data_IF_365407914536
#
_entry.id   IF_365407914536
#
_cell.length_a   1.000
_cell.length_b   1.000
_cell.length_c   1.000
_cell.angle_alpha   90.00
_cell.angle_beta   90.00
_cell.angle_gamma   90.00
#
_symmetry.space_group_name_H-M   'P 1'
#
loop_
_entity.id
_entity.type
_entity.pdbx_description
1 polymer ?
#
# COMPACT_ATOMS: atom_id res chain seq x y z
N UNK A 1 -17.97 -28.42 20.35
CA UNK A 1 -18.25 -27.35 19.71
C UNK A 1 -17.17 -26.15 19.69
N UNK A 2 -16.06 -26.40 20.53
CA UNK A 2 -15.15 -25.59 20.81
C UNK A 2 -14.23 -25.74 19.21
N UNK A 3 -13.86 -26.56 18.45
CA UNK A 3 -13.09 -26.87 17.52
C UNK A 3 -13.08 -26.12 16.64
N UNK A 4 -14.73 -26.30 15.63
CA UNK A 4 -15.00 -26.00 14.79
C UNK A 4 -14.95 -23.95 14.91
N UNK A 5 -15.33 -22.87 16.06
CA UNK A 5 -14.60 -22.07 16.21
C UNK A 5 -13.05 -22.14 16.24
N UNK A 6 -12.08 -22.48 16.63
CA UNK A 6 -11.14 -22.33 15.87
C UNK A 6 -10.76 -22.41 14.96
N UNK A 7 -11.42 -23.45 13.66
CA UNK A 7 -11.05 -23.24 12.51
C UNK A 7 -10.97 -22.05 11.66
N UNK A 8 -12.36 -21.40 11.93
CA UNK A 8 -12.49 -20.24 11.15
C UNK A 8 -11.87 -19.20 11.47
N UNK A 9 -11.54 -18.65 12.59
CA UNK A 9 -9.94 -18.02 12.39
C UNK A 9 -9.11 -17.97 12.23
N UNK A 10 -8.54 -19.07 12.08
CA UNK A 10 -7.06 -19.79 10.80
C UNK A 10 -7.68 -19.20 9.62
N UNK A 11 -8.97 -19.03 8.90
CA UNK A 11 -9.43 -18.86 7.64
C UNK A 11 -9.24 -17.38 7.14
N UNK A 12 -9.24 -16.32 8.08
CA UNK A 12 -9.44 -15.24 7.62
C UNK A 12 -8.47 -14.57 7.65
N UNK A 13 -7.00 -14.89 8.18
CA UNK A 13 -6.00 -14.06 8.58
C UNK A 13 -5.15 -15.14 7.11
N UNK A 14 -5.15 -15.86 6.62
CA UNK A 14 -4.88 -16.35 5.55
C UNK A 14 -5.64 -15.50 3.99
N UNK A 15 -6.32 -14.86 4.14
CA UNK A 15 -7.35 -14.28 3.23
C UNK A 15 -6.41 -12.48 2.95
N UNK A 16 -6.10 -12.23 4.27
CA UNK A 16 -5.01 -11.56 3.61
C UNK A 16 -3.93 -10.92 3.27
N UNK A 17 -3.45 -12.15 3.36
CA UNK A 17 -1.85 -12.50 3.13
C UNK A 17 -1.59 -12.51 1.59
N UNK A 18 -2.81 -13.33 1.17
CA UNK A 18 -3.09 -13.56 -0.43
C UNK A 18 -2.78 -12.60 -1.17
N UNK A 19 -4.04 -11.69 -0.67
CA UNK A 19 -4.05 -10.41 -1.91
C UNK A 19 -2.78 -9.26 -1.89
N UNK A 20 -2.48 -9.34 -0.59
CA UNK A 20 -0.94 -8.75 -1.06
C UNK A 20 0.20 -9.32 -1.42
N UNK A 21 0.45 -10.53 -1.39
CA UNK A 21 1.24 -11.12 -2.24
C UNK A 21 0.76 -11.41 -3.91
N UNK A 22 0.09 -11.41 -3.86
CA UNK A 22 -0.91 -11.07 -5.86
C UNK A 22 -0.72 -9.85 -5.50
N UNK A 23 -1.10 -8.86 -5.22
CA UNK A 23 -0.34 -7.51 -5.81
C UNK A 23 0.97 -6.52 -5.78
N UNK A 24 1.64 -7.02 -4.96
CA UNK A 24 3.31 -6.36 -4.63
C UNK A 24 3.98 -6.41 -6.02
N UNK A 25 3.79 -7.68 -6.59
CA UNK A 25 5.13 -7.65 -7.78
C UNK A 25 4.16 -7.05 -8.88
N UNK A 26 2.74 -6.89 -9.20
CA UNK A 26 1.95 -5.71 -10.11
C UNK A 26 2.04 -4.43 -9.51
N UNK A 27 1.75 -4.29 -8.53
CA UNK A 27 2.37 -2.94 -7.79
C UNK A 27 3.59 -1.88 -8.61
N UNK A 28 4.75 -2.92 -7.92
CA UNK A 28 5.96 -2.52 -8.19
C UNK A 28 6.24 -2.32 -9.42
N UNK A 29 5.86 -3.02 -10.70
CA UNK A 29 5.99 -2.67 -11.62
C UNK A 29 5.19 -1.55 -12.54
N UNK A 30 4.18 -1.47 -11.78
CA UNK A 30 3.26 -0.01 -12.25
C UNK A 30 3.87 0.74 -12.34
N UNK A 31 4.42 0.85 -10.91
CA UNK A 31 5.08 2.34 -10.17
C UNK A 31 6.04 2.64 -11.12
N UNK A 32 7.18 1.57 -11.21
CA UNK A 32 8.70 2.01 -12.15
C UNK A 32 8.01 2.37 -13.10
N UNK A 33 7.28 2.53 -13.87
CA UNK A 33 6.31 2.91 -14.87
C UNK A 33 5.66 4.14 -14.83
N UNK A 34 5.42 4.76 -13.91
CA UNK A 34 4.37 6.27 -13.54
C UNK A 34 5.62 6.92 -12.47
N UNK A 35 5.98 6.56 -11.56
CA UNK A 35 6.75 7.30 -10.83
C UNK A 35 8.14 7.40 -11.63
N UNK A 36 8.73 8.48 -11.83
CA UNK A 36 10.25 8.68 -11.98
C UNK A 36 11.22 9.12 -11.08
N UNK A 37 11.79 8.16 -11.24
CA UNK A 37 12.94 7.86 -10.38
C UNK A 37 14.69 7.95 -10.81
N UNK A 38 15.45 8.37 -10.73
CA UNK A 38 17.03 7.70 -11.29
C UNK A 38 17.90 6.87 -10.77
N UNK A 39 17.55 6.29 -9.98
CA UNK A 39 17.17 4.98 -9.09
C UNK A 39 16.17 4.11 -9.03
N UNK A 40 16.35 2.44 -9.21
CA UNK A 40 15.21 1.75 -9.15
C UNK A 40 14.20 2.36 -7.40
N UNK A 41 12.85 2.27 -7.41
CA UNK A 41 11.90 2.59 -6.78
C UNK A 41 11.97 1.34 -5.55
N UNK A 42 12.26 2.01 -4.29
CA UNK A 42 11.91 0.78 -3.28
C UNK A 42 10.63 0.89 -3.03
N UNK A 43 9.60 -0.31 -3.41
CA UNK A 43 8.69 -0.42 -3.01
C UNK A 43 7.95 -1.14 -2.27
N UNK A 44 7.44 -1.15 -0.82
CA UNK A 44 6.97 -1.56 -0.02
C UNK A 44 5.42 -1.63 0.66
N UNK A 45 4.90 -3.09 0.72
CA UNK A 45 3.36 -2.94 1.63
C UNK A 45 4.10 -2.35 2.74
N UNK A 46 3.06 -1.34 3.40
CA UNK A 46 2.78 -0.69 4.74
C UNK A 46 2.03 -1.60 5.89
N UNK A 47 0.47 -1.29 5.05
CA UNK A 47 -0.55 -1.94 5.69
C UNK A 47 -1.79 -1.69 5.18
N UNK A 48 -2.67 -2.23 6.05
CA UNK A 48 -4.25 -2.52 5.20
C UNK A 48 -5.05 -1.47 5.64
N UNK A 49 -5.71 -0.28 5.02
CA UNK A 49 -6.07 0.76 5.23
C UNK A 49 -7.93 0.01 4.76
N UNK A 50 -8.76 0.62 6.33
CA UNK A 50 -10.17 0.12 6.53
C UNK A 50 -10.76 1.41 5.75
N UNK A 51 -11.95 1.54 4.98
CA UNK A 51 -12.68 1.94 4.55
C UNK A 51 -13.02 3.43 5.59
N UNK A 52 -12.89 4.18 5.36
CA UNK A 52 -13.39 5.59 5.88
C UNK A 52 -12.04 5.53 7.03
N UNK A 53 -10.80 5.18 6.70
CA UNK A 53 -9.76 5.86 8.01
C UNK A 53 -8.92 6.67 7.00
N UNK A 54 -8.31 7.30 7.69
CA UNK A 54 -7.58 8.57 7.35
C UNK A 54 -5.98 8.09 6.67
N UNK A 55 -5.59 8.43 5.62
CA UNK A 55 -4.13 7.68 5.46
C UNK A 55 -3.67 9.13 5.38
N UNK A 56 -2.61 8.91 6.60
CA UNK A 56 -1.54 9.63 7.21
C UNK A 56 -0.01 9.66 6.71
N UNK A 57 1.07 10.65 6.83
CA UNK A 57 1.84 10.58 6.59
C UNK A 57 2.69 10.54 7.89
N UNK A 58 4.33 10.51 8.30
CA UNK A 58 4.68 10.03 9.03
C UNK A 58 4.55 11.11 10.23
N UNK A 59 4.09 12.88 9.66
CA UNK A 59 4.04 13.62 10.44
C UNK A 59 2.38 13.43 11.11
N UNK A 60 2.09 12.45 10.21
CA UNK A 60 0.28 13.06 11.10
C UNK A 60 -0.54 13.60 10.53
N UNK A 61 -0.20 14.26 9.06
CA UNK A 61 -0.77 15.08 8.11
C UNK A 61 -1.61 14.13 7.07
N UNK A 62 -2.86 14.30 6.86
CA UNK A 62 -3.67 13.51 6.22
C UNK A 62 -3.02 13.79 4.49
N UNK A 63 -3.00 12.67 4.24
CA UNK A 63 -3.28 12.52 2.68
C UNK A 63 -4.11 12.54 1.77
N UNK A 64 -5.05 11.41 2.33
CA UNK A 64 -6.61 10.43 1.72
C UNK A 64 -7.01 9.96 2.55
N UNK A 65 -8.54 9.64 2.14
CA UNK A 65 -9.55 9.15 2.83
C UNK A 65 -9.98 8.61 1.60
N UNK A 66 -10.68 6.97 2.08
CA UNK A 66 -10.95 6.12 1.31
C UNK A 66 -12.20 5.69 1.29
N UNK A 67 -13.55 5.14 0.12
CA UNK A 67 -14.95 5.03 0.56
C UNK A 67 -14.77 3.76 0.56
N UNK A 68 -14.12 2.86 0.41
CA UNK A 68 -13.57 1.63 0.43
C UNK A 68 -11.89 0.75 0.77
N UNK A 69 -11.82 -0.22 1.13
CA UNK A 69 -10.69 -0.55 1.96
C UNK A 69 -9.25 -0.75 0.72
N UNK A 70 -8.02 -0.34 1.50
CA UNK A 70 -7.01 -0.39 -0.03
C UNK A 70 -5.67 -1.14 1.28
N UNK A 71 -5.04 -1.77 0.06
CA UNK A 71 -3.46 -1.75 0.82
C UNK A 71 -2.40 -0.27 0.03
N UNK A 72 -2.23 0.18 1.29
CA UNK A 72 -1.18 1.31 1.51
C UNK A 72 0.79 0.19 0.78
N UNK A 73 1.12 1.10 0.05
CA UNK A 73 2.39 0.80 -0.01
C UNK A 73 3.18 1.99 -0.04
N UNK A 74 4.69 2.10 0.61
CA UNK A 74 5.17 3.22 0.64
C UNK A 74 6.38 2.87 -0.85
N UNK A 75 6.27 4.05 -1.84
CA UNK A 75 7.22 3.60 -2.82
C UNK A 75 8.92 5.42 -2.33
N UNK A 76 9.79 4.71 -2.52
CA UNK A 76 10.71 5.87 -1.72
C UNK A 76 11.80 5.72 -3.22
N UNK A 77 12.12 6.93 -3.78
CA UNK A 77 12.94 7.36 -5.05
C UNK A 77 13.84 8.22 -4.68
N UNK A 78 14.77 8.84 -5.83
CA UNK A 78 15.35 9.87 -5.77
C UNK A 78 15.32 10.60 -7.27
N UNK A 79 14.95 11.65 -7.18
CA UNK A 79 15.61 12.60 -8.85
C UNK A 79 16.55 13.25 -8.18
N UNK A 80 17.06 13.80 -9.17
CA UNK A 80 18.06 14.81 -9.26
C UNK A 80 18.25 16.20 -8.34
N UNK A 81 17.32 16.51 -7.69
CA UNK A 81 16.99 17.34 -6.57
C UNK A 81 17.07 17.14 -5.30
N UNK A 82 16.58 15.36 -4.88
CA UNK A 82 16.56 14.76 -4.07
C UNK A 82 15.92 13.07 -3.92
N UNK A 83 15.73 13.27 -2.41
CA UNK A 83 14.89 11.50 -2.46
C UNK A 83 13.32 12.49 -2.07
N UNK A 84 12.73 11.41 -2.39
CA UNK A 84 11.00 11.33 -2.67
C UNK A 84 10.26 10.09 -1.44
N UNK A 85 9.63 10.20 -0.86
CA UNK A 85 8.23 9.26 -0.62
C UNK A 85 7.52 9.48 -0.99
N UNK A 86 6.62 8.56 -1.30
CA UNK A 86 5.05 8.60 -1.38
C UNK A 86 4.17 7.05 -1.13
N UNK A 87 3.07 7.50 -0.88
CA UNK A 87 2.40 6.87 -0.24
C UNK A 87 1.47 6.58 -1.57
N UNK A 88 0.87 5.31 -1.71
CA UNK A 88 0.06 4.16 -2.83
C UNK A 88 -0.59 3.75 -2.27
N UNK A 89 -2.15 4.01 -2.79
CA UNK A 89 -2.97 3.03 -2.29
C UNK A 89 -3.82 2.75 -3.62
N UNK A 90 -3.94 1.23 -3.26
CA UNK A 90 -3.75 0.22 -4.08
C UNK A 90 -5.47 -0.52 -4.04
N UNK A 91 -6.11 -0.50 -4.61
CA UNK A 91 -7.77 -1.47 -4.85
C UNK A 91 -6.90 -2.74 -4.50
N UNK A 92 -7.07 -3.65 -3.49
CA UNK A 92 -7.06 -5.38 -3.11
C UNK A 92 -7.36 -6.45 -3.89
N UNK A 93 -8.62 -6.11 -4.71
CA UNK A 93 -9.43 -6.68 -5.52
C UNK A 93 -8.22 -7.32 -7.09
N UNK A 94 -7.99 -5.51 -7.27
CA UNK A 94 -7.79 -5.66 -8.79
C UNK A 94 -6.31 -5.25 -9.05
N UNK A 95 -5.83 -4.56 -8.03
CA UNK A 95 -4.50 -4.68 -7.48
C UNK A 95 -4.16 -2.96 -8.60
N UNK A 96 -5.32 -2.64 -8.56
CA UNK A 96 -5.10 -0.49 -9.32
C UNK A 96 -4.83 -0.13 -8.31
N UNK A 97 -3.89 1.19 -9.05
CA UNK A 97 -3.27 2.20 -8.17
C UNK A 97 -4.41 3.31 -8.45
N UNK A 98 -5.13 3.22 -7.22
CA UNK A 98 -6.03 4.31 -7.04
C UNK A 98 -5.15 5.78 -6.57
N UNK A 99 -4.61 5.72 -5.90
CA UNK A 99 -3.87 6.85 -5.60
C UNK A 99 -2.40 7.11 -5.36
N UNK A 100 -1.66 8.31 -5.24
CA UNK A 100 -0.18 8.06 -5.29
C UNK A 100 0.00 10.04 -4.83
N UNK A 101 0.06 9.68 -3.39
CA UNK A 101 0.91 10.86 -2.67
C UNK A 101 2.22 11.10 -2.22
N UNK A 102 2.84 12.05 -2.99
CA UNK A 102 4.01 12.18 -2.70
C UNK A 102 4.15 13.33 -1.33
N UNK A 103 5.06 12.98 -0.64
CA UNK A 103 5.81 13.66 0.47
C UNK A 103 7.25 14.05 0.60
N UNK A 104 7.69 15.13 1.53
CA UNK A 104 9.20 14.95 1.42
C UNK A 104 9.66 13.85 2.02
N UNK A 105 10.97 13.06 1.68
CA UNK A 105 11.79 11.93 2.25
C UNK A 105 12.14 12.86 3.79
N UNK A 106 12.08 12.53 4.24
CA UNK A 106 12.63 13.10 6.12
C UNK A 106 14.37 12.56 6.07
#
# INVERSE_FOLDING_TARGET
MKLVMTLLSLISFLAINSNVIACDNIVSKKLERKIRADRPLQVRYLMYLTEGTELLNDRGNKLAQFNEDKLIYSAIGSEHSGWFNAAVAVNPDTCSIDYIGHFAAE
#
